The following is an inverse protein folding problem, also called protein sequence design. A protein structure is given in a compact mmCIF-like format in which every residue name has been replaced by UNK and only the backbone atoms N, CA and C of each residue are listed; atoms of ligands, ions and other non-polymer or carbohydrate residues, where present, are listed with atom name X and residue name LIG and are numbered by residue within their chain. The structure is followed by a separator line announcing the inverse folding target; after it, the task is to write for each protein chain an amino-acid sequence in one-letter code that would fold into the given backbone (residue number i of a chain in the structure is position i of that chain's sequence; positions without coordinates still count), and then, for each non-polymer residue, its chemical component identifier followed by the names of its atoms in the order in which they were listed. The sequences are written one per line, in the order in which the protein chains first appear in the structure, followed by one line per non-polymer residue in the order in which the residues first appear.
data_IF_234312209133
#
_entry.id   IF_234312209133
#
_cell.length_a   1.000
_cell.length_b   1.000
_cell.length_c   1.000
_cell.angle_alpha   90.00
_cell.angle_beta   90.00
_cell.angle_gamma   90.00
#
_symmetry.space_group_name_H-M   'P 1'
#
loop_
_entity.id
_entity.type
_entity.pdbx_description
1 polymer ?
#
# COMPACT_ATOMS: atom_id res chain seq x y z
N UNK A 1 12.43 11.64 0.19
CA UNK A 1 11.84 11.39 -0.93
C UNK A 1 10.96 12.95 -1.41
N UNK A 2 9.96 12.76 -0.11
CA UNK A 2 9.13 14.38 -0.43
C UNK A 2 9.35 14.72 0.98
N UNK A 3 9.80 16.03 0.71
CA UNK A 3 10.49 17.22 2.03
C UNK A 3 9.54 17.90 2.62
N UNK A 4 8.81 18.75 1.72
CA UNK A 4 7.17 19.27 2.05
C UNK A 4 6.10 18.55 1.46
N UNK A 5 4.66 19.10 1.95
CA UNK A 5 3.15 18.89 1.71
C UNK A 5 2.83 19.01 0.78
N UNK A 6 3.96 20.38 0.02
CA UNK A 6 3.99 21.04 -1.45
C UNK A 6 4.08 20.02 -2.53
N UNK A 7 5.57 19.58 -2.65
CA UNK A 7 5.76 18.43 -3.39
C UNK A 7 5.42 17.33 -3.15
N UNK A 8 4.17 16.45 -2.70
CA UNK A 8 3.72 15.47 -2.43
C UNK A 8 2.76 15.81 -2.79
N UNK A 9 2.11 16.91 -3.01
CA UNK A 9 0.86 17.43 -3.68
C UNK A 9 1.12 17.79 -5.60
N UNK A 10 2.36 18.49 -5.91
CA UNK A 10 2.69 18.58 -6.95
C UNK A 10 2.81 17.20 -7.83
N UNK A 11 2.88 16.17 -6.78
CA UNK A 11 3.33 14.58 -7.39
C UNK A 11 2.34 14.10 -7.94
N UNK A 12 1.35 14.27 -6.41
CA UNK A 12 -0.03 13.90 -6.90
C UNK A 12 -0.67 14.17 -8.09
N UNK A 13 -0.45 15.38 -8.04
CA UNK A 13 -1.10 15.99 -9.95
C UNK A 13 -0.24 15.55 -11.07
N UNK A 14 0.71 14.90 -10.78
CA UNK A 14 1.51 14.32 -12.03
C UNK A 14 0.52 12.95 -12.50
N UNK A 15 0.25 12.38 -11.12
CA UNK A 15 -0.40 10.65 -11.15
C UNK A 15 0.99 9.67 -10.52
N UNK A 16 -0.03 9.11 -10.70
CA UNK A 16 0.62 7.50 -10.42
C UNK A 16 2.60 7.39 -11.36
N UNK A 17 3.16 6.92 -11.06
CA UNK A 17 4.46 6.35 -11.53
C UNK A 17 4.90 5.23 -10.94
N UNK A 18 6.33 4.72 -11.60
CA UNK A 18 7.09 4.00 -10.98
C UNK A 18 7.43 3.89 -9.50
N UNK A 19 7.66 5.19 -8.98
CA UNK A 19 7.97 5.48 -7.33
C UNK A 19 6.73 6.37 -6.64
N UNK A 20 5.73 6.33 -7.41
CA UNK A 20 4.63 6.77 -6.83
C UNK A 20 3.02 6.03 -6.90
N UNK A 21 2.49 5.25 -5.96
CA UNK A 21 1.19 4.74 -6.05
C UNK A 21 -0.32 5.47 -5.56
N UNK A 22 -0.97 5.69 -6.35
CA UNK A 22 -2.02 6.65 -5.77
C UNK A 22 -3.41 5.68 -5.61
N UNK A 23 -4.06 5.11 -4.33
CA UNK A 23 -5.10 4.68 -4.41
C UNK A 23 -6.09 5.30 -3.48
N UNK A 24 -7.62 5.40 -3.94
CA UNK A 24 -8.36 5.67 -3.60
C UNK A 24 -8.95 4.28 -2.42
N UNK A 25 -9.47 3.98 -1.32
CA UNK A 25 -9.72 3.40 -0.98
C UNK A 25 -11.74 3.19 -0.91
N UNK A 26 -12.33 2.13 -1.06
CA UNK A 26 -13.18 2.34 -1.13
C UNK A 26 -13.76 1.40 -0.04
N UNK A 27 -15.29 1.61 0.99
CA UNK A 27 -15.46 0.97 1.83
C UNK A 27 -16.99 0.15 2.07
N UNK A 28 -17.00 -0.96 2.61
CA UNK A 28 -18.19 -1.36 3.06
C UNK A 28 -18.52 -1.54 4.68
N UNK A 29 -19.01 -0.67 4.75
CA UNK A 29 -19.24 -0.72 6.41
C UNK A 29 -17.58 -0.51 7.20
N UNK A 30 -17.77 -1.34 8.13
CA UNK A 30 -16.26 -1.96 8.90
C UNK A 30 -15.16 -2.28 8.13
N UNK A 31 -15.54 -2.56 6.41
CA UNK A 31 -14.43 -3.31 6.00
C UNK A 31 -13.67 -2.40 4.31
N UNK A 32 -12.90 -2.64 4.28
CA UNK A 32 -12.35 -2.41 2.86
C UNK A 32 -12.84 -3.23 1.65
N UNK A 33 -13.33 -2.69 1.15
CA UNK A 33 -13.80 -3.43 -0.71
C UNK A 33 -13.01 -3.36 -1.85
N UNK A 34 -12.36 -2.09 -1.88
CA UNK A 34 -11.90 -1.62 -2.81
C UNK A 34 -10.49 -0.87 -2.09
N UNK A 35 -8.75 -0.92 -2.85
CA UNK A 35 -8.75 -2.06 -3.91
C UNK A 35 -8.21 -3.47 -3.58
N UNK A 36 -8.54 -4.48 -4.62
CA UNK A 36 -8.71 -5.86 -4.18
C UNK A 36 -7.80 -6.18 -3.81
N UNK A 37 -6.95 -6.67 -2.23
CA UNK A 37 -6.23 -7.28 -1.55
C UNK A 37 -5.00 -7.64 -2.27
N UNK A 38 -5.13 -8.72 -3.63
CA UNK A 38 -4.27 -9.37 -3.83
C UNK A 38 -3.41 -8.26 -5.50
N UNK A 39 -4.21 -7.03 -6.00
CA UNK A 39 -3.83 -6.02 -6.85
C UNK A 39 -3.12 -5.38 -5.86
N UNK A 40 -3.13 -4.99 -4.56
CA UNK A 40 -2.01 -4.24 -3.91
C UNK A 40 -1.18 -4.55 -3.06
N UNK A 41 -1.20 -6.33 -2.78
CA UNK A 41 0.17 -6.86 -2.63
C UNK A 41 1.21 -7.44 -4.13
N UNK A 42 0.53 -6.83 -4.96
CA UNK A 42 1.05 -7.20 -6.41
C UNK A 42 2.09 -5.79 -6.68
N UNK A 43 1.48 -4.99 -6.62
CA UNK A 43 2.19 -3.62 -6.57
C UNK A 43 2.82 -3.64 -5.61
N UNK A 44 2.87 -3.51 -4.22
CA UNK A 44 3.48 -3.42 -3.43
C UNK A 44 4.98 -4.37 -3.22
N UNK A 45 4.86 -5.65 -4.21
CA UNK A 45 5.77 -6.29 -4.58
C UNK A 45 6.61 -5.57 -6.02
N UNK A 46 6.47 -5.18 -6.82
CA UNK A 46 6.47 -4.41 -7.63
C UNK A 46 7.99 -3.41 -7.51
N UNK A 47 6.97 -2.47 -6.31
CA UNK A 47 8.03 -1.15 -5.46
C UNK A 47 8.60 -1.62 -4.69
N UNK A 48 9.18 -2.53 -4.30
CA UNK A 48 10.04 -3.66 -3.36
C UNK A 48 11.37 -3.78 -3.59
N UNK A 49 10.90 -4.41 -5.38
CA UNK A 49 11.56 -5.19 -5.97
C UNK A 49 12.65 -3.95 -6.58
N UNK A 50 12.02 -2.49 -6.76
CA UNK A 50 12.89 -1.26 -7.25
C UNK A 50 13.61 -0.66 -6.09
N UNK A 51 13.23 -0.94 -4.58
CA UNK A 51 13.77 -0.50 -3.66
C UNK A 51 13.57 0.93 -3.15
N UNK A 52 12.23 1.61 -3.94
CA UNK A 52 11.98 2.82 -4.29
C UNK A 52 10.49 2.73 -4.45
N UNK A 53 9.59 3.68 -3.49
CA UNK A 53 8.41 3.04 -3.51
C UNK A 53 7.49 4.00 -2.74
N UNK A 54 6.73 4.70 -2.68
CA UNK A 54 5.61 5.43 -1.95
C UNK A 54 4.18 5.25 -2.30
N UNK A 55 3.49 4.67 -1.85
CA UNK A 55 1.71 4.61 -1.72
C UNK A 55 1.31 5.62 -1.06
N UNK A 56 0.41 6.40 -1.53
CA UNK A 56 -0.84 7.32 -0.83
C UNK A 56 -1.83 6.37 -1.11
N UNK A 57 -2.33 6.52 0.44
CA UNK A 57 -3.80 6.11 0.49
C UNK A 57 -4.67 7.29 0.44
N UNK A 58 -6.24 7.31 -0.27
CA UNK A 58 -7.16 8.60 -0.03
C UNK A 58 -7.19 9.13 -1.32
N UNK A 59 -6.21 9.17 -2.16
CA UNK A 59 -6.29 10.03 -3.32
C UNK A 59 -6.88 9.18 -4.60
N UNK A 60 -8.13 9.90 -5.70
CA UNK A 60 -8.25 9.02 -6.54
C UNK A 60 -7.47 9.40 -7.63
N UNK A 61 -6.92 8.34 -8.62
CA UNK A 61 -5.62 8.27 -9.21
C UNK A 61 -6.32 9.03 -10.57
N UNK A 62 -7.57 8.36 -11.26
CA UNK A 62 -8.67 9.10 -12.27
C UNK A 62 -8.57 10.85 -12.09
N UNK A 63 -9.44 11.53 -10.63
CA UNK A 63 -9.68 12.50 -10.81
C UNK A 63 -8.14 13.30 -9.95
N UNK A 64 -7.60 12.95 -9.90
CA UNK A 64 -6.00 13.65 -9.26
C UNK A 64 -6.58 14.32 -7.81
N UNK A 65 -7.78 13.89 -7.60
CA UNK A 65 -8.55 14.13 -5.82
C UNK A 65 -8.31 13.38 -4.66
N UNK A 66 -7.77 14.19 -3.50
CA UNK A 66 -7.92 13.77 -2.65
C UNK A 66 -9.01 13.97 -1.93
N UNK A 67 -9.60 12.19 -2.20
CA UNK A 67 -10.46 12.13 -1.09
C UNK A 67 -10.36 12.09 1.03
N UNK A 68 -9.13 11.78 1.13
CA UNK A 68 -8.80 11.69 1.79
C UNK A 68 -9.02 10.05 2.52
N UNK A 69 -9.01 9.73 3.74
CA UNK A 69 -9.58 8.83 4.91
C UNK A 69 -10.34 9.22 5.84
N UNK A 70 -11.51 8.85 5.95
CA UNK A 70 -12.18 9.45 7.82
C UNK A 70 -11.37 8.88 9.11
N UNK A 71 -11.42 10.18 9.25
CA UNK A 71 -10.98 9.06 10.73
C UNK A 71 -11.24 8.27 12.01
N UNK A 72 -12.53 7.72 11.91
CA UNK A 72 -12.96 6.95 12.41
C UNK A 72 -13.06 5.11 11.37
N UNK A 73 -12.23 5.46 10.19
CA UNK A 73 -11.57 4.60 9.58
C UNK A 73 -10.46 4.08 9.23
N UNK A 74 -9.64 5.05 10.13
CA UNK A 74 -7.86 4.99 10.38
C UNK A 74 -7.58 3.28 10.45
N UNK A 75 -8.45 3.08 11.74
CA UNK A 75 -7.68 1.93 12.27
C UNK A 75 -7.93 0.52 11.32
N UNK A 76 -8.96 0.30 10.46
CA UNK A 76 -9.54 -0.55 9.37
C UNK A 76 -8.53 -0.29 8.40
N UNK A 77 -8.20 0.70 7.72
CA UNK A 77 -7.37 0.88 6.71
C UNK A 77 -5.77 -0.32 7.65
N UNK A 78 -5.52 0.88 8.38
CA UNK A 78 -4.04 0.05 9.03
C UNK A 78 -4.09 -1.27 9.20
N UNK A 79 -5.50 -1.70 9.74
CA UNK A 79 -5.37 -3.50 10.03
C UNK A 79 -5.72 -4.15 8.58
N UNK A 80 -5.93 -3.56 7.80
CA UNK A 80 -6.29 -3.60 6.45
C UNK A 80 -4.94 -4.20 5.25
N UNK A 81 -4.58 -3.12 5.63
CA UNK A 81 -2.73 -2.94 5.23
C UNK A 81 -1.87 -4.30 5.69
N UNK A 82 -1.93 -4.02 7.03
CA UNK A 82 -0.93 -5.11 7.55
C UNK A 82 -1.17 -6.23 7.45
N UNK A 83 -2.77 -6.47 7.54
CA UNK A 83 -2.96 -8.15 7.15
C UNK A 83 -2.29 -8.37 5.37
N UNK A 84 -2.74 -7.12 5.01
CA UNK A 84 -1.96 -7.56 3.28
C UNK A 84 -0.30 -8.07 3.26
N UNK A 85 0.45 -6.89 4.09
CA UNK A 85 2.14 -7.58 4.41
C UNK A 85 2.06 -8.65 4.81
N UNK A 86 1.24 -9.12 5.81
CA UNK A 86 1.45 -10.71 6.99
C UNK A 86 0.89 -11.50 5.93
N UNK A 87 -0.21 -11.63 5.26
CA UNK A 87 -0.28 -12.67 4.79
C UNK A 87 0.31 -13.20 3.28
N UNK A 88 0.97 -11.98 2.80
CA UNK A 88 1.91 -12.24 1.67
C UNK A 88 3.07 -12.35 1.45
N UNK A 89 3.74 -11.22 2.47
CA UNK A 89 4.94 -12.28 2.59
C UNK A 89 5.77 -12.30 3.26
N UNK A 90 4.87 -13.53 4.29
CA UNK A 90 5.23 -14.55 4.70
C UNK A 90 5.42 -15.96 4.05
N UNK A 91 4.90 -15.83 2.45
CA UNK A 91 5.40 -17.28 1.97
C UNK A 91 6.50 -16.56 0.58
N UNK A 92 6.88 -15.31 0.59
CA UNK A 92 8.23 -14.74 -0.28
C UNK A 92 9.18 -14.64 0.63
N UNK A 93 9.60 -14.26 1.80
CA UNK A 93 11.15 -14.36 2.31
C UNK A 93 11.26 -15.67 1.98
N UNK A 94 12.66 -15.97 1.40
CA UNK A 94 13.52 -16.73 1.84
C UNK A 94 13.89 -17.20 3.53
N UNK A 95 13.03 -18.06 4.00
CA UNK A 95 13.77 -18.46 5.59
C UNK A 95 15.20 -18.51 5.66
N UNK A 96 15.82 -17.80 6.41
CA UNK A 96 16.91 -18.69 6.30
C UNK A 96 16.44 -20.17 6.72
N UNK A 97 16.88 -21.27 5.96
CA UNK A 97 17.05 -22.58 5.82
C UNK A 97 18.11 -22.82 7.04
N UNK A 98 17.67 -23.33 8.32
CA UNK A 98 18.59 -23.62 8.94
C UNK A 98 17.39 -24.01 10.39
N UNK A 99 16.55 -25.53 10.31
CA UNK A 99 16.15 -26.34 11.20
C UNK A 99 16.95 -27.61 11.31
N UNK A 100 18.40 -27.65 11.76
CA UNK A 100 19.36 -29.07 11.99
C UNK A 100 18.11 -29.43 13.06
N UNK A 101 17.30 -30.10 12.51
CA UNK A 101 16.82 -31.45 13.46
C UNK A 101 17.76 -32.85 13.84
N UNK A 102 18.82 -32.42 15.20
CA UNK A 102 19.10 -33.53 16.04
C UNK A 102 18.14 -34.43 16.45
N UNK A 103 18.79 -35.92 16.27
CA UNK A 103 17.87 -37.06 16.46
C UNK A 103 19.53 -37.75 17.37
#
# INVERSE_FOLDING_TARGET
MFDTNDELLKQIRLGEDSSLGLKSLEYKGIQISGPHRTSMADELAAMANTANGVFVLGVDDKSRSIVGIPEEKLDIVETWMQGILKGRWMCKLPRPTSLLKRT
#
